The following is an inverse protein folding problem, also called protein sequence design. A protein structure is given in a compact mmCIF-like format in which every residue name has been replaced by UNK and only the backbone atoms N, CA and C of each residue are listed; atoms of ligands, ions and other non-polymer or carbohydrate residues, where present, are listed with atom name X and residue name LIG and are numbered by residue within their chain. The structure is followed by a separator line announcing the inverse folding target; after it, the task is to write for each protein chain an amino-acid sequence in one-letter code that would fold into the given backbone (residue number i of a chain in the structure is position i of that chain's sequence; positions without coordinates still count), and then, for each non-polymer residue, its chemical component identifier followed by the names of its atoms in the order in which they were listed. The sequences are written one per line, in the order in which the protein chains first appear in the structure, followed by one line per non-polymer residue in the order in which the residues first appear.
data_IF_617968723923
#
_entry.id   IF_617968723923
#
_cell.length_a   1.000
_cell.length_b   1.000
_cell.length_c   1.000
_cell.angle_alpha   90.00
_cell.angle_beta   90.00
_cell.angle_gamma   90.00
#
_symmetry.space_group_name_H-M   'P 1'
#
loop_
_entity.id
_entity.type
_entity.pdbx_description
1 polymer ?
#
# COMPACT_ATOMS: atom_id res chain seq x y z
N UNK A 1 23.60 -5.77 3.90
CA UNK A 1 22.34 -5.38 4.25
C UNK A 1 21.96 -4.06 4.43
N UNK A 2 20.72 -3.61 4.19
CA UNK A 2 20.76 -2.03 4.06
C UNK A 2 19.77 -2.31 5.63
N UNK A 3 19.80 -1.26 6.24
CA UNK A 3 18.91 -0.69 7.65
C UNK A 3 17.67 -1.29 7.78
N UNK A 4 17.42 -2.00 8.90
CA UNK A 4 16.00 -2.42 8.91
C UNK A 4 15.08 -1.37 9.89
N UNK A 5 13.61 -1.44 9.98
CA UNK A 5 13.53 -0.68 11.43
C UNK A 5 12.01 -1.46 12.11
N UNK A 6 11.88 -1.18 13.17
CA UNK A 6 11.20 -1.96 14.04
C UNK A 6 9.69 -1.76 14.15
N UNK A 7 8.71 -2.28 14.05
CA UNK A 7 7.56 -2.15 14.36
C UNK A 7 6.70 -3.31 15.71
N UNK A 8 5.51 -2.81 15.42
CA UNK A 8 5.16 -3.48 16.44
C UNK A 8 4.12 -4.40 15.41
N UNK A 9 4.12 -5.95 15.94
CA UNK A 9 3.17 -7.27 14.97
C UNK A 9 1.76 -6.57 14.98
N UNK A 10 0.82 -6.15 15.98
CA UNK A 10 -0.40 -5.73 16.11
C UNK A 10 -0.59 -4.49 15.06
N UNK A 11 0.56 -3.55 14.96
CA UNK A 11 0.34 -2.77 13.81
C UNK A 11 0.10 -3.25 12.19
N UNK A 12 0.86 -4.50 12.22
CA UNK A 12 0.97 -5.16 10.52
C UNK A 12 -0.76 -5.10 9.97
N UNK A 13 -1.68 -5.40 10.98
CA UNK A 13 -2.82 -4.90 10.52
C UNK A 13 -3.62 -3.69 9.62
N UNK A 14 -3.05 -2.86 10.39
CA UNK A 14 -3.39 -1.51 10.13
C UNK A 14 -2.54 -1.38 8.50
N UNK A 15 -0.92 -1.55 8.49
CA UNK A 15 -0.14 -1.23 7.37
C UNK A 15 -1.40 -2.08 6.37
N UNK A 16 -1.79 -3.70 6.50
CA UNK A 16 -2.26 -4.79 5.07
C UNK A 16 -3.69 -3.74 4.75
N UNK A 17 -4.74 -2.69 5.57
CA UNK A 17 -5.41 -1.90 5.66
C UNK A 17 -5.26 -0.53 4.80
N UNK A 18 -4.03 -0.49 4.91
CA UNK A 18 -3.81 1.10 4.62
C UNK A 18 -3.16 1.06 2.54
N UNK A 19 -2.79 -0.42 2.74
CA UNK A 19 -2.47 -0.93 1.50
C UNK A 19 -3.43 -1.36 0.66
N UNK A 20 -4.50 -1.90 1.27
CA UNK A 20 -5.57 -2.08 0.50
C UNK A 20 -6.53 -0.71 -0.06
N UNK A 21 -6.46 0.47 1.20
CA UNK A 21 -6.43 1.34 0.52
C UNK A 21 -6.13 2.03 -0.46
N UNK A 22 -5.08 2.14 -0.96
CA UNK A 22 -4.30 2.62 -1.65
C UNK A 22 -4.66 1.73 -3.38
N UNK A 23 -4.45 0.44 -3.02
CA UNK A 23 -4.75 -0.47 -4.10
C UNK A 23 -5.94 -0.07 -4.52
N UNK A 24 -7.31 -0.17 -3.53
CA UNK A 24 -8.64 0.10 -4.17
C UNK A 24 -8.74 1.51 -4.64
N UNK A 25 -7.93 2.55 -4.34
CA UNK A 25 -7.73 3.89 -5.11
C UNK A 25 -7.20 3.71 -6.47
N UNK A 26 -6.83 3.04 -6.41
CA UNK A 26 -5.58 2.56 -8.21
C UNK A 26 -6.94 2.08 -9.15
N UNK A 27 -7.20 0.83 -8.76
CA UNK A 27 -8.49 0.30 -9.15
C UNK A 27 -9.51 1.14 -9.28
N UNK A 28 -10.22 2.12 -8.53
CA UNK A 28 -11.00 3.09 -8.77
C UNK A 28 -10.85 4.24 -10.03
N UNK A 29 -9.43 5.04 -10.05
CA UNK A 29 -8.58 5.80 -10.39
C UNK A 29 -8.65 5.04 -12.20
N UNK A 30 -7.97 3.61 -12.11
CA UNK A 30 -7.81 3.37 -13.48
C UNK A 30 -8.87 2.87 -14.27
N UNK A 31 -10.11 2.72 -14.02
CA UNK A 31 -11.59 2.28 -13.91
C UNK A 31 -11.91 4.18 -14.28
N UNK A 32 -11.96 4.76 -13.73
CA UNK A 32 -12.32 6.18 -14.14
C UNK A 32 -11.25 6.10 -15.74
N UNK A 33 -10.45 6.47 -15.60
CA UNK A 33 -9.76 6.81 -17.10
C UNK A 33 -10.06 6.09 -18.35
N UNK A 34 -10.68 4.87 -17.45
CA UNK A 34 -11.34 3.51 -18.94
C UNK A 34 -12.58 4.38 -18.89
N UNK A 35 -13.17 4.82 -18.51
CA UNK A 35 -14.69 5.51 -18.73
C UNK A 35 -14.65 7.28 -18.89
N UNK A 36 -13.42 7.95 -18.76
CA UNK A 36 -13.01 9.12 -19.69
C UNK A 36 -12.69 9.00 -21.06
N UNK A 37 -12.40 7.57 -21.48
CA UNK A 37 -11.59 7.68 -22.17
C UNK A 37 -12.71 7.98 -24.07
N UNK A 38 -12.11 9.12 -24.86
CA UNK A 38 -12.61 9.76 -25.67
C UNK A 38 -13.81 11.04 -25.13
N UNK A 39 -13.57 11.04 -23.74
CA UNK A 39 -14.13 12.53 -23.27
C UNK A 39 -13.07 13.74 -23.17
N UNK A 40 -12.86 15.01 -22.70
CA UNK A 40 -12.38 15.79 -22.37
C UNK A 40 -12.18 15.70 -20.89
N UNK A 41 -10.79 15.25 -19.95
CA UNK A 41 -10.50 15.00 -18.77
C UNK A 41 -9.86 16.43 -18.61
N UNK A 42 -10.67 16.97 -17.52
CA UNK A 42 -10.25 18.24 -16.45
C UNK A 42 -8.71 17.76 -15.88
N UNK A 43 -9.00 16.91 -15.27
CA UNK A 43 -8.15 15.88 -14.24
C UNK A 43 -7.51 14.95 -14.98
N UNK A 44 -5.65 14.91 -14.65
CA UNK A 44 -5.09 13.91 -14.88
C UNK A 44 -5.24 12.83 -14.03
N UNK A 45 -5.55 11.89 -13.93
CA UNK A 45 -6.01 10.74 -12.96
C UNK A 45 -4.79 9.47 -13.21
N UNK A 46 -4.17 9.71 -14.15
CA UNK A 46 -3.14 8.62 -14.39
C UNK A 46 -1.82 8.93 -13.53
N UNK A 47 -1.25 9.76 -12.79
CA UNK A 47 0.07 10.01 -12.33
C UNK A 47 -0.60 9.09 -10.92
N UNK A 48 -2.31 9.82 -10.24
CA UNK A 48 -2.54 10.01 -9.13
C UNK A 48 -2.78 8.04 -8.94
N UNK A 49 -3.09 7.91 -10.19
CA UNK A 49 -3.60 6.10 -10.03
C UNK A 49 -2.04 5.43 -9.96
N UNK A 50 -1.48 5.83 -10.92
CA UNK A 50 0.44 5.10 -10.66
C UNK A 50 1.06 5.76 -9.22
N UNK A 51 0.42 6.27 -8.59
CA UNK A 51 1.21 6.68 -7.26
C UNK A 51 0.54 5.90 -6.90
N UNK A 52 -0.58 5.79 -6.41
CA UNK A 52 -1.28 4.39 -5.20
C UNK A 52 -0.92 3.28 -5.70
N UNK A 53 -1.20 3.08 -7.02
CA UNK A 53 -0.66 1.38 -7.21
C UNK A 53 1.30 1.19 -6.48
N UNK A 54 2.01 2.03 -7.33
CA UNK A 54 3.08 1.72 -6.17
C UNK A 54 3.49 1.57 -5.31
N UNK A 55 2.87 2.96 -4.49
CA UNK A 55 3.16 2.71 -2.87
C UNK A 55 2.23 1.78 -2.34
N UNK A 56 0.58 1.00 -3.12
CA UNK A 56 0.10 -0.15 -2.71
C UNK A 56 1.67 -1.07 -2.58
N UNK A 57 1.94 -1.74 -3.71
CA UNK A 57 3.11 -2.45 -3.94
C UNK A 57 3.91 -2.54 -3.02
N UNK A 58 4.74 -1.21 -2.94
CA UNK A 58 5.74 -0.95 -1.34
C UNK A 58 5.43 -1.50 -0.08
N UNK A 59 4.08 -1.09 -0.03
CA UNK A 59 3.56 -1.55 1.75
C UNK A 59 2.95 -2.76 1.29
N UNK A 60 2.87 -3.46 0.37
CA UNK A 60 2.65 -5.11 0.24
C UNK A 60 3.78 -5.63 0.52
N UNK A 61 4.77 -5.14 -0.37
CA UNK A 61 6.36 -6.29 0.08
C UNK A 61 6.67 -5.79 1.08
N UNK A 62 6.94 -4.84 2.02
CA UNK A 62 7.02 -4.54 3.27
C UNK A 62 6.25 -5.35 4.20
N UNK A 63 5.10 -5.62 3.76
CA UNK A 63 4.37 -6.22 4.49
C UNK A 63 4.94 -7.36 4.85
N UNK A 64 4.86 -8.26 3.76
CA UNK A 64 5.65 -9.35 3.32
C UNK A 64 6.76 -9.81 3.99
N UNK A 65 7.59 -8.87 3.88
CA UNK A 65 9.00 -9.35 4.81
C UNK A 65 8.43 -9.21 6.18
N UNK A 66 8.06 -8.38 6.64
CA UNK A 66 7.27 -8.34 7.70
C UNK A 66 6.54 -9.79 8.73
N UNK A 67 5.89 -10.53 7.66
CA UNK A 67 5.30 -11.41 8.02
C UNK A 67 6.72 -12.81 8.23
N UNK A 68 7.44 -12.46 7.28
CA UNK A 68 8.33 -13.73 7.04
C UNK A 68 9.70 -13.85 8.20
N UNK A 69 9.45 -12.16 8.62
CA UNK A 69 10.85 -12.22 9.31
C UNK A 69 10.24 -12.82 11.65
N UNK A 70 8.60 -12.04 11.24
CA UNK A 70 8.23 -12.65 12.30
C UNK A 70 7.77 -14.16 12.41
N UNK A 71 7.58 -14.49 11.75
CA UNK A 71 7.00 -15.99 11.67
C UNK A 71 8.50 -16.92 11.74
N UNK A 72 9.63 -16.49 11.25
CA UNK A 72 11.25 -17.13 11.67
C UNK A 72 11.47 -17.62 12.56
N UNK A 73 11.46 -15.86 13.45
CA UNK A 73 12.04 -15.77 14.65
C UNK A 73 10.89 -15.50 16.08
N UNK A 74 9.97 -15.64 15.56
CA UNK A 74 8.85 -15.46 16.78
C UNK A 74 7.58 -16.68 16.53
N UNK A 75 7.38 -16.96 15.77
CA UNK A 75 5.89 -17.82 15.89
C UNK A 75 5.93 -19.24 16.57
N UNK A 76 7.45 -19.80 16.61
CA UNK A 76 7.45 -21.22 17.62
C UNK A 76 7.78 -20.61 19.29
N UNK A 77 8.72 -19.60 19.44
CA UNK A 77 8.32 -19.13 20.94
C UNK A 77 7.37 -19.74 21.88
N UNK A 78 7.75 -19.79 23.03
CA UNK A 78 6.63 -20.15 24.09
C UNK A 78 6.18 -18.78 24.22
N UNK A 79 6.63 -17.66 24.60
CA UNK A 79 6.47 -16.05 24.74
C UNK A 79 6.98 -15.49 23.34
N UNK A 80 6.24 -15.29 22.31
CA UNK A 80 6.12 -14.58 21.16
C UNK A 80 6.65 -13.20 21.66
N UNK A 81 7.48 -12.33 20.73
CA UNK A 81 7.33 -11.16 20.97
C UNK A 81 6.51 -10.29 19.94
N UNK A 82 5.74 -9.11 20.68
CA UNK A 82 5.20 -7.95 19.57
C UNK A 82 5.93 -7.13 18.26
N UNK A 83 7.20 -7.99 18.32
CA UNK A 83 8.05 -6.77 16.99
C UNK A 83 8.18 -7.93 16.38
N UNK A 84 7.73 -6.72 15.14
CA UNK A 84 8.80 -7.56 13.86
C UNK A 84 9.47 -6.05 13.06
N UNK A 85 10.15 -6.43 12.01
CA UNK A 85 10.72 -5.67 10.90
C UNK A 85 10.36 -4.87 10.26
N UNK A 86 10.54 -4.50 9.47
CA UNK A 86 10.77 -4.21 7.75
C UNK A 86 11.75 -3.39 7.29
N UNK A 87 12.26 -3.56 5.76
CA UNK A 87 13.28 -3.12 5.32
C UNK A 87 13.04 -1.33 5.12
N UNK A 88 14.30 -0.56 5.40
CA UNK A 88 14.04 1.01 4.90
C UNK A 88 14.14 0.83 3.41
N UNK A 89 13.65 1.97 2.92
CA UNK A 89 13.75 2.55 1.61
C UNK A 89 12.49 2.39 0.84
N UNK A 90 12.71 2.88 -0.35
CA UNK A 90 11.69 2.58 -1.69
C UNK A 90 11.88 1.34 -2.26
N UNK A 91 13.28 1.17 -2.71
CA UNK A 91 13.25 0.71 -3.99
C UNK A 91 12.84 -1.12 -4.30
N UNK A 92 11.57 -0.61 -5.22
CA UNK A 92 10.80 -2.00 -5.10
C UNK A 92 11.58 -3.40 -5.46
N UNK A 93 12.37 -3.37 -6.20
CA UNK A 93 13.14 -4.67 -6.46
C UNK A 93 14.18 -4.73 -4.95
N UNK A 94 14.22 -3.82 -4.11
CA UNK A 94 15.00 -4.34 -3.31
C UNK A 94 14.60 -4.59 -2.55
N UNK A 95 13.12 -4.29 -2.30
CA UNK A 95 12.17 -4.96 -1.19
C UNK A 95 11.84 -6.05 -1.49
N UNK A 96 11.46 -6.34 -2.94
CA UNK A 96 11.59 -7.97 -3.15
C UNK A 96 12.61 -8.80 -2.78
N UNK A 97 13.76 -8.40 -2.88
CA UNK A 97 14.90 -9.43 -3.16
C UNK A 97 14.90 -9.70 -1.33
N UNK A 98 14.53 -8.87 -0.37
CA UNK A 98 14.30 -8.88 0.83
C UNK A 98 13.57 -10.08 1.69
N UNK A 99 12.88 -10.16 0.95
CA UNK A 99 11.79 -11.39 1.12
C UNK A 99 12.17 -12.49 0.91
N UNK A 100 11.88 -13.95 1.99
CA UNK A 100 12.44 -15.33 1.92
C UNK A 100 12.22 -15.68 0.50
N UNK A 101 12.95 -16.68 0.32
CA UNK A 101 12.60 -17.55 -0.33
C UNK A 101 11.59 -17.99 -0.88
N UNK A 102 10.45 -18.85 0.26
CA UNK A 102 9.47 -19.30 0.37
C UNK A 102 8.43 -18.43 -0.41
N UNK A 103 8.28 -17.06 0.01
CA UNK A 103 7.08 -16.67 0.24
C UNK A 103 7.51 -15.88 -1.57
N UNK A 104 8.57 -15.63 -1.71
CA UNK A 104 8.89 -15.07 -3.45
C UNK A 104 8.39 -16.36 -4.45
N UNK A 105 9.03 -17.70 -3.91
CA UNK A 105 8.24 -19.01 -5.17
C UNK A 105 7.23 -18.53 -5.10
N UNK A 106 6.34 -18.72 -3.81
CA UNK A 106 4.64 -18.46 -4.12
C UNK A 106 4.25 -17.28 -4.90
N UNK A 107 4.74 -15.94 -4.96
CA UNK A 107 4.24 -14.85 -5.09
C UNK A 107 4.69 -15.01 -6.63
N UNK A 108 5.95 -15.80 -7.23
CA UNK A 108 5.95 -16.02 -8.66
C UNK A 108 5.29 -16.87 -8.98
N UNK A 109 5.03 -18.13 -8.45
CA UNK A 109 3.75 -19.20 -9.01
C UNK A 109 2.72 -18.87 -9.42
N UNK A 110 2.28 -17.52 -8.30
CA UNK A 110 0.71 -17.05 -8.16
C UNK A 110 0.98 -16.16 -9.37
N UNK A 111 1.62 -15.27 -9.93
CA UNK A 111 2.01 -14.61 -11.14
C UNK A 111 1.95 -15.23 -12.45
N UNK A 112 2.85 -16.42 -12.48
CA UNK A 112 3.79 -17.32 -13.61
C UNK A 112 2.57 -17.27 -14.61
N UNK A 113 0.77 -16.84 -14.67
CA UNK A 113 0.47 -17.08 -15.62
C UNK A 113 0.04 -15.72 -16.51
N UNK A 114 0.74 -14.47 -16.17
CA UNK A 114 0.53 -13.36 -16.47
C UNK A 114 1.71 -12.46 -16.75
N UNK A 115 2.84 -12.70 -16.00
CA UNK A 115 4.04 -12.46 -15.95
C UNK A 115 5.67 -13.35 -15.69
N UNK A 116 6.65 -13.45 -16.23
CA UNK A 116 7.06 -14.61 -15.87
C UNK A 116 8.26 -13.88 -14.84
N UNK A 117 8.84 -14.70 -14.05
CA UNK A 117 10.06 -14.29 -13.03
C UNK A 117 10.86 -13.21 -13.32
N UNK A 118 11.58 -13.11 -14.98
CA UNK A 118 12.48 -12.33 -15.55
C UNK A 118 11.85 -11.24 -15.81
N UNK A 119 10.51 -10.99 -16.19
CA UNK A 119 9.91 -9.97 -16.54
C UNK A 119 9.61 -9.30 -15.04
N UNK A 120 8.90 -10.04 -14.05
CA UNK A 120 8.14 -9.38 -12.70
C UNK A 120 10.31 -8.68 -11.78
N UNK A 121 10.89 -9.41 -12.23
CA UNK A 121 12.26 -8.86 -11.52
C UNK A 121 13.29 -7.33 -12.62
N UNK A 122 12.53 -7.96 -14.15
CA UNK A 122 13.13 -6.44 -14.86
C UNK A 122 12.32 -5.01 -14.65
N UNK A 123 10.90 -5.65 -14.51
CA UNK A 123 9.80 -4.36 -14.27
C UNK A 123 9.94 -3.64 -12.95
N UNK A 124 9.97 -4.64 -11.87
CA UNK A 124 10.54 -4.26 -10.27
C UNK A 124 11.40 -3.48 -10.34
N UNK A 125 13.07 -3.78 -11.21
CA UNK A 125 14.04 -2.64 -11.58
C UNK A 125 13.66 -1.62 -12.16
N UNK A 126 13.42 -1.49 -12.98
CA UNK A 126 12.44 -0.60 -14.18
C UNK A 126 12.01 0.57 -13.28
N UNK A 127 10.84 -0.31 -12.17
CA UNK A 127 9.96 0.51 -11.59
C UNK A 127 10.29 1.33 -10.27
N UNK A 128 11.91 0.85 -9.81
CA UNK A 128 12.68 0.65 -8.57
C UNK A 128 11.57 1.96 -7.61
N UNK A 129 11.98 2.95 -8.23
CA UNK A 129 11.75 4.09 -7.93
C UNK A 129 9.97 5.04 -7.95
N UNK A 130 9.43 3.95 -8.46
CA UNK A 130 8.16 4.44 -9.06
C UNK A 130 7.02 5.08 -8.54
N UNK A 131 7.12 4.73 -7.20
CA UNK A 131 6.05 5.93 -6.31
C UNK A 131 6.40 7.45 -6.26
N UNK A 132 7.96 7.76 -6.21
CA UNK A 132 8.64 8.72 -5.91
C UNK A 132 8.65 9.84 -7.74
N UNK A 133 8.82 8.57 -8.57
CA UNK A 133 8.85 8.91 -9.73
C UNK A 133 7.52 9.77 -10.73
N UNK A 134 6.14 8.75 -9.51
CA UNK A 134 4.76 9.11 -10.93
C UNK A 134 4.40 10.02 -9.82
N UNK A 135 4.85 10.43 -8.24
CA UNK A 135 4.47 11.56 -7.28
C UNK A 135 5.23 13.33 -8.00
N UNK A 136 6.38 12.99 -8.46
CA UNK A 136 6.81 13.92 -9.12
C UNK A 136 6.76 14.15 -10.68
N UNK A 137 5.96 13.47 -11.14
CA UNK A 137 6.36 13.38 -12.73
C UNK A 137 6.09 14.51 -13.47
N UNK A 138 6.22 15.65 -12.71
CA UNK A 138 6.36 17.27 -13.73
C UNK A 138 7.68 17.88 -13.73
N UNK A 139 8.41 17.20 -12.66
CA UNK A 139 10.06 17.16 -12.85
C UNK A 139 10.72 16.27 -13.68
N UNK A 140 10.20 15.02 -14.10
CA UNK A 140 10.66 14.30 -15.42
C UNK A 140 10.02 14.64 -16.90
N UNK A 141 10.71 14.71 -17.74
CA UNK A 141 10.32 14.69 -19.08
C UNK A 141 9.37 13.74 -19.66
N UNK A 142 9.64 12.77 -19.81
CA UNK A 142 8.70 11.44 -20.19
C UNK A 142 8.56 10.09 -18.85
N UNK A 143 7.38 9.68 -18.21
CA UNK A 143 7.45 8.82 -17.94
C UNK A 143 6.43 7.40 -18.43
N UNK A 144 6.69 6.55 -18.23
CA UNK A 144 6.20 5.51 -18.69
C UNK A 144 5.23 4.64 -18.00
N UNK A 145 4.39 4.13 -17.64
CA UNK A 145 3.78 3.28 -16.78
C UNK A 145 3.09 2.15 -17.57
N UNK A 146 3.56 1.08 -16.69
CA UNK A 146 2.81 -0.06 -17.16
C UNK A 146 1.81 -0.59 -16.21
N UNK A 147 0.67 -0.45 -16.39
CA UNK A 147 -0.32 -0.82 -15.53
C UNK A 147 -0.81 -2.09 -15.69
N UNK A 148 -0.65 -2.48 -16.84
CA UNK A 148 -0.57 -4.76 -16.44
C UNK A 148 -0.16 -4.71 -15.80
N UNK A 149 2.08 -4.39 -15.72
CA UNK A 149 2.01 -4.73 -14.37
C UNK A 149 1.94 -4.74 -12.90
N UNK A 150 1.34 -3.40 -12.67
CA UNK A 150 0.80 -2.82 -11.47
C UNK A 150 -0.35 -3.20 -11.16
N UNK A 151 -1.13 -3.80 -12.14
CA UNK A 151 -2.36 -4.70 -11.33
C UNK A 151 -2.63 -6.00 -11.58
N UNK A 152 -1.32 -6.29 -12.04
CA UNK A 152 -1.11 -7.80 -11.88
C UNK A 152 -0.35 -8.34 -10.49
N UNK A 153 0.56 -7.38 -10.30
CA UNK A 153 1.59 -7.67 -9.06
C UNK A 153 0.48 -7.20 -7.65
N UNK A 154 -0.14 -5.67 -8.38
CA UNK A 154 -1.07 -5.31 -6.67
C UNK A 154 -2.20 -6.91 -6.17
N UNK A 155 -2.72 -7.11 -7.70
CA UNK A 155 -3.38 -8.98 -7.45
C UNK A 155 -2.95 -9.97 -6.45
N UNK A 156 -1.96 -10.01 -7.19
CA UNK A 156 -1.12 -11.25 -6.63
C UNK A 156 -0.23 -10.75 -5.01
N UNK A 157 -0.03 -9.56 -4.75
CA UNK A 157 0.45 -9.50 -3.71
C UNK A 157 -0.52 -8.92 -2.67
N UNK A 158 -1.65 -8.39 -3.02
CA UNK A 158 -3.20 -8.71 -2.18
C UNK A 158 -3.41 -10.03 -2.04
N UNK A 159 -3.74 -10.83 -2.75
CA UNK A 159 -4.20 -12.39 -2.22
C UNK A 159 -3.20 -12.95 -1.64
N UNK A 160 -1.84 -12.75 -1.87
CA UNK A 160 -0.98 -13.48 -0.65
C UNK A 160 -0.71 -13.42 0.45
N UNK A 161 -1.53 -11.34 0.78
CA UNK A 161 -1.25 -10.64 2.26
C UNK A 161 -2.95 -11.30 2.88
N UNK A 162 -3.91 -10.99 2.01
CA UNK A 162 -4.93 -11.28 2.52
C UNK A 162 -5.26 -13.01 2.64
N UNK A 163 -4.69 -13.87 2.46
CA UNK A 163 -4.03 -15.44 2.82
C UNK A 163 -3.80 -15.34 4.15
N UNK A 164 -2.56 -14.73 4.13
CA UNK A 164 -1.74 -14.67 5.33
C UNK A 164 -2.48 -13.64 6.87
N UNK A 165 -3.81 -12.90 6.32
CA UNK A 165 -4.00 -12.04 7.15
C UNK A 165 -5.31 -13.13 7.87
N UNK A 166 -5.87 -13.54 7.05
CA UNK A 166 -7.26 -14.37 7.75
C UNK A 166 -6.76 -16.00 8.00
N UNK A 167 -5.13 -16.72 7.54
CA UNK A 167 -5.28 -17.98 8.26
C UNK A 167 -4.07 -17.69 9.03
N UNK A 168 -3.03 -17.32 8.89
CA UNK A 168 -1.96 -17.37 9.33
C UNK A 168 -2.09 -15.98 10.03
N UNK A 169 -1.98 -15.02 9.94
CA UNK A 169 -2.07 -13.88 11.07
C UNK A 169 -2.32 -14.40 13.05
N UNK A 170 -1.48 -14.20 14.02
CA UNK A 170 -1.05 -14.40 15.10
C UNK A 170 -2.22 -13.44 16.02
N UNK A 171 -3.03 -13.98 17.06
CA UNK A 171 -3.23 -12.87 17.96
C UNK A 171 -3.33 -13.21 19.12
N UNK A 172 -2.76 -11.95 20.01
CA UNK A 172 -2.98 -12.09 21.12
C UNK A 172 -3.31 -10.56 21.57
N UNK A 173 -4.45 -11.21 22.83
CA UNK A 173 -5.32 -10.35 23.39
C UNK A 173 -4.64 -9.33 23.61
N UNK A 174 -3.42 -9.38 24.89
CA UNK A 174 -2.72 -8.57 25.53
C UNK A 174 -1.91 -7.38 24.29
N UNK A 175 -2.05 -7.43 23.36
CA UNK A 175 -1.41 -6.85 21.93
C UNK A 175 -2.34 -6.05 21.34
N UNK A 176 -3.27 -5.90 21.77
CA UNK A 176 -4.50 -4.91 21.29
C UNK A 176 -3.85 -3.46 22.19
N UNK A 177 -3.43 -2.50 21.55
CA UNK A 177 -3.09 -1.29 21.73
C UNK A 177 -4.69 -0.72 21.48
N UNK A 178 -5.33 0.02 22.16
CA UNK A 178 -6.64 0.51 22.46
C UNK A 178 -6.66 2.03 21.05
N UNK A 179 -5.37 1.79 20.33
CA UNK A 179 -5.50 2.56 19.17
C UNK A 179 -5.09 2.25 18.03
N UNK A 180 -5.45 2.22 16.86
CA UNK A 180 -5.34 2.41 15.81
C UNK A 180 -5.74 3.59 15.08
N UNK A 181 -4.88 5.08 15.43
CA UNK A 181 -5.50 6.29 14.91
C UNK A 181 -5.13 6.32 13.19
N UNK A 182 -5.84 5.68 12.66
CA UNK A 182 -5.96 5.50 10.77
C UNK A 182 -7.43 5.87 10.31
N UNK A 183 -8.23 6.36 10.87
CA UNK A 183 -9.50 6.87 10.19
C UNK A 183 -9.78 8.59 10.21
N UNK A 184 -9.20 8.81 9.41
CA UNK A 184 -10.09 10.40 9.25
C UNK A 184 -11.30 9.91 7.79
N UNK A 185 -12.14 10.05 8.77
CA UNK A 185 -13.65 10.31 8.12
C UNK A 185 -13.36 11.91 7.29
N UNK A 186 -13.40 12.27 6.53
CA UNK A 186 -13.18 12.86 5.16
C UNK A 186 -14.98 13.15 5.12
N UNK A 187 -15.66 13.83 6.14
CA UNK A 187 -16.82 14.61 5.70
C UNK A 187 -16.79 15.31 4.86
N UNK A 188 -17.79 14.79 3.39
CA UNK A 188 -17.99 15.59 2.02
C UNK A 188 -19.67 16.02 2.69
N UNK A 189 -19.83 17.09 3.12
CA UNK A 189 -21.07 17.58 3.27
C UNK A 189 -21.20 18.69 2.15
N UNK A 190 -22.13 18.92 1.41
CA UNK A 190 -22.51 20.07 0.46
C UNK A 190 -22.83 21.35 1.00
N UNK A 191 -21.92 22.19 0.76
CA UNK A 191 -21.76 23.68 1.47
C UNK A 191 -22.69 24.41 -0.15
N UNK A 192 -23.79 25.06 0.84
CA UNK A 192 -25.25 25.68 -0.19
C UNK A 192 -23.98 26.92 -0.48
N UNK A 193 -23.20 27.90 0.97
CA UNK A 193 -23.46 29.38 0.25
C UNK A 193 -21.35 29.58 0.55
N UNK A 194 -20.99 30.49 -0.21
CA UNK A 194 -19.58 30.77 0.22
C UNK A 194 -18.94 31.03 1.96
N UNK A 195 -19.52 31.74 2.13
CA UNK A 195 -19.59 31.59 4.23
C UNK A 195 -20.11 30.68 4.57
N UNK A 196 -20.53 29.79 4.16
CA UNK A 196 -20.30 28.26 4.61
C UNK A 196 -18.97 27.50 4.60
N UNK A 197 -18.45 27.08 3.29
CA UNK A 197 -17.34 27.04 3.05
C UNK A 197 -16.23 27.59 3.55
N UNK A 198 -16.52 28.71 4.12
CA UNK A 198 -15.37 29.80 4.62
C UNK A 198 -15.28 29.30 6.35
N UNK A 199 -16.67 28.90 6.30
CA UNK A 199 -16.44 28.99 8.39
C UNK A 199 -15.84 27.37 8.16
N UNK A 200 -16.00 26.88 7.51
CA UNK A 200 -15.35 25.01 7.89
C UNK A 200 -13.87 24.84 7.13
N UNK A 201 -13.38 25.91 6.42
CA UNK A 201 -12.12 25.79 6.19
C UNK A 201 -11.41 26.76 7.42
N UNK A 202 -12.08 27.93 8.33
CA UNK A 202 -11.60 28.29 9.35
C UNK A 202 -11.60 27.54 10.73
N UNK A 203 -11.58 26.03 10.68
CA UNK A 203 -11.98 25.40 11.50
C UNK A 203 -10.67 24.41 11.48
N UNK A 204 -10.31 23.98 12.81
CA UNK A 204 -9.04 22.64 13.40
C UNK A 204 -9.75 21.62 12.66
N UNK A 205 -9.08 20.63 12.14
CA UNK A 205 -9.49 19.43 12.02
C UNK A 205 -9.96 18.48 12.88
N UNK A 206 -9.76 19.09 14.67
CA UNK A 206 -10.09 18.59 15.73
C UNK A 206 -11.41 19.42 16.00
N UNK A 207 -12.17 20.22 15.54
CA UNK A 207 -13.09 21.12 15.81
C UNK A 207 -14.51 20.28 14.84
N UNK A 208 -13.55 20.14 13.21
CA UNK A 208 -14.92 18.91 12.64
C UNK A 208 -14.84 17.97 12.97
N UNK A 209 -13.95 16.91 13.58
CA UNK A 209 -14.38 15.59 14.02
C UNK A 209 -15.33 15.22 15.25
N UNK A 210 -15.22 16.57 16.15
CA UNK A 210 -15.69 16.71 17.38
C UNK A 210 -17.46 17.53 17.38
N UNK A 211 -17.69 18.03 16.72
CA UNK A 211 -18.38 18.80 16.47
C UNK A 211 -20.60 18.18 16.32
N UNK A 212 -19.81 17.46 16.31
CA UNK A 212 -21.44 16.37 16.24
C UNK A 212 -21.60 15.28 17.79
N UNK A 213 -21.33 15.76 18.85
CA UNK A 213 -21.60 15.48 20.21
C UNK A 213 -22.42 15.76 20.39
#
# INVERSE_FOLDING_TARGET
MGKTNEIKYSNLTSIYFTAKGFHNNYEYLKKKQVESKDKIAYDSTMPVAATNGFFAIELYLKLIYSFDYWEKNERSKEEPSNLTQYPNGHNLKGLFEYIDENSKSEITKMLSSKISKDQLLANLEKYKDGFMDWRYFFEKGDIYGDYYFISNTLEVLYSYCEIYMNHKSYTNENWKDDFSRTSVTMHQEPVSTMEELNAVLGKSLSEIIYDKE
#
